data_IF_965838958560
#
_entry.id   IF_965838958560
#
_cell.length_a   1.000
_cell.length_b   1.000
_cell.length_c   1.000
_cell.angle_alpha   90.00
_cell.angle_beta   90.00
_cell.angle_gamma   90.00
#
_symmetry.space_group_name_H-M   'P 1'
#
loop_
_entity.id
_entity.type
_entity.pdbx_description
1 polymer ?
#
# COMPACT_ATOMS: atom_id res chain seq x y z
N UNK A 1 -23.29 16.73 8.91
CA UNK A 1 -23.44 17.85 10.23
C UNK A 1 -22.68 18.18 11.01
N UNK A 2 -22.22 17.52 11.96
CA UNK A 2 -20.79 17.56 12.54
C UNK A 2 -19.37 17.73 11.74
N UNK A 3 -19.22 16.68 10.94
CA UNK A 3 -17.94 16.76 10.27
C UNK A 3 -17.86 17.84 9.24
N UNK A 4 -18.73 18.07 8.33
CA UNK A 4 -19.41 19.78 7.47
C UNK A 4 -18.73 20.73 8.02
N UNK A 5 -19.12 20.93 9.62
CA UNK A 5 -19.43 21.96 10.44
C UNK A 5 -17.68 22.15 11.12
N UNK A 6 -17.54 21.04 11.19
CA UNK A 6 -15.61 21.29 11.56
C UNK A 6 -14.93 21.67 10.49
N UNK A 7 -15.43 21.05 9.20
CA UNK A 7 -14.89 21.42 7.50
C UNK A 7 -14.81 22.67 7.56
N UNK A 8 -15.99 23.27 7.97
CA UNK A 8 -16.28 24.56 7.56
C UNK A 8 -15.67 25.56 8.86
N UNK A 9 -15.23 25.28 10.04
CA UNK A 9 -14.49 25.70 11.16
C UNK A 9 -13.11 25.74 10.73
N UNK A 10 -12.66 24.89 9.67
CA UNK A 10 -11.29 24.84 9.35
C UNK A 10 -9.98 23.83 10.64
N UNK A 11 -11.37 23.10 10.89
CA UNK A 11 -10.53 22.06 12.15
C UNK A 11 -10.42 20.76 11.16
N UNK A 12 -10.86 20.47 10.41
CA UNK A 12 -11.06 19.26 9.20
C UNK A 12 -10.93 19.38 7.69
N UNK A 13 -9.99 19.08 7.59
CA UNK A 13 -9.88 19.24 5.74
C UNK A 13 -11.03 18.80 5.20
N UNK A 14 -11.42 19.35 3.94
CA UNK A 14 -13.12 18.64 3.46
C UNK A 14 -12.99 17.32 3.04
N UNK A 15 -11.47 17.23 2.80
CA UNK A 15 -11.18 15.64 2.03
C UNK A 15 -11.09 14.44 3.16
N UNK A 16 -10.35 14.55 4.30
CA UNK A 16 -10.87 13.75 5.45
C UNK A 16 -12.03 13.62 6.03
N UNK A 17 -13.20 14.47 6.56
CA UNK A 17 -14.51 14.72 6.72
C UNK A 17 -15.30 14.30 5.24
N UNK A 18 -14.73 13.68 4.08
CA UNK A 18 -15.57 13.17 2.87
C UNK A 18 -15.03 11.79 3.03
N UNK A 19 -13.44 11.39 3.65
CA UNK A 19 -13.41 10.08 3.96
C UNK A 19 -13.49 9.14 4.96
N UNK A 20 -13.97 10.14 6.26
CA UNK A 20 -14.66 10.12 7.62
C UNK A 20 -16.09 9.28 7.38
N UNK A 21 -16.58 10.42 6.57
CA UNK A 21 -18.21 10.46 6.22
C UNK A 21 -17.98 8.54 5.54
N UNK A 22 -17.40 8.41 4.39
CA UNK A 22 -17.35 7.38 3.51
C UNK A 22 -17.70 6.29 4.36
N UNK A 23 -15.58 6.15 4.82
CA UNK A 23 -15.67 4.70 5.81
C UNK A 23 -16.62 4.53 6.91
N UNK A 24 -17.06 5.48 7.83
CA UNK A 24 -17.45 5.32 9.41
C UNK A 24 -19.13 6.09 8.97
N UNK A 25 -19.31 7.03 9.13
CA UNK A 25 -20.34 7.75 9.43
C UNK A 25 -21.93 7.35 8.61
N UNK A 26 -21.26 7.37 7.27
CA UNK A 26 -22.09 6.43 6.50
C UNK A 26 -23.01 5.39 6.73
N UNK A 27 -22.38 4.23 7.10
CA UNK A 27 -23.03 3.25 7.45
C UNK A 27 -23.23 2.96 8.74
N UNK A 28 -23.22 4.05 9.94
CA UNK A 28 -23.38 3.82 11.39
C UNK A 28 -25.10 4.66 10.71
N UNK A 29 -25.17 5.59 10.10
CA UNK A 29 -25.99 5.94 10.01
C UNK A 29 -27.21 5.37 9.02
N UNK A 30 -26.65 4.49 8.71
CA UNK A 30 -27.77 3.95 7.63
C UNK A 30 -28.39 2.84 8.76
N UNK A 31 -27.55 2.01 9.26
CA UNK A 31 -27.84 0.83 10.56
C UNK A 31 -28.89 1.63 11.42
N UNK A 32 -28.39 2.68 11.67
CA UNK A 32 -29.36 3.24 12.92
C UNK A 32 -30.43 4.14 12.70
N UNK A 33 -30.63 3.97 11.47
CA UNK A 33 -31.95 4.68 11.26
C UNK A 33 -32.85 3.72 10.41
N UNK A 34 -32.16 2.16 10.64
CA UNK A 34 -32.30 0.93 9.64
C UNK A 34 -33.05 0.86 8.20
N UNK A 35 -32.25 1.98 7.51
CA UNK A 35 -31.81 2.02 6.39
C UNK A 35 -31.09 1.03 5.66
N UNK A 36 -30.54 0.19 6.52
CA UNK A 36 -29.68 -0.85 6.52
C UNK A 36 -29.42 -1.76 7.54
N UNK A 37 -29.76 -3.36 7.36
CA UNK A 37 -29.57 -4.24 8.48
C UNK A 37 -27.64 -4.66 8.98
N UNK A 38 -27.53 -4.59 10.14
CA UNK A 38 -26.04 -4.54 10.22
C UNK A 38 -25.94 -5.69 10.03
N UNK A 39 -24.47 -6.27 9.56
CA UNK A 39 -23.96 -7.72 8.75
C UNK A 39 -23.61 -8.62 10.31
N UNK A 40 -24.86 -9.38 10.39
CA UNK A 40 -24.27 -10.21 11.69
C UNK A 40 -23.04 -11.22 11.43
N UNK A 41 -22.51 -11.34 10.59
CA UNK A 41 -21.21 -12.57 10.78
C UNK A 41 -19.82 -11.64 10.69
N UNK A 42 -19.72 -10.27 10.62
CA UNK A 42 -18.86 -9.07 10.67
C UNK A 42 -18.91 -8.22 11.94
N UNK A 43 -17.79 -8.61 12.49
CA UNK A 43 -17.94 -7.20 13.63
C UNK A 43 -17.59 -5.74 13.57
N UNK A 44 -19.23 -5.23 13.19
CA UNK A 44 -19.05 -3.84 12.91
C UNK A 44 -19.24 -3.30 14.29
N UNK A 45 -19.29 -1.56 13.97
CA UNK A 45 -18.86 -0.99 14.60
C UNK A 45 -20.26 -0.62 15.84
N UNK A 46 -21.41 -0.71 14.87
CA UNK A 46 -22.75 -0.61 15.23
C UNK A 46 -22.49 -2.09 16.90
N UNK A 47 -22.75 -3.57 16.22
CA UNK A 47 -22.27 -4.67 16.82
C UNK A 47 -21.36 -4.32 18.34
N UNK A 48 -20.28 -3.60 18.31
CA UNK A 48 -19.12 -3.14 19.57
C UNK A 48 -20.16 -2.20 20.25
N UNK A 49 -21.03 -1.66 19.51
CA UNK A 49 -21.34 -0.59 20.92
C UNK A 49 -22.37 -1.00 21.51
N UNK A 50 -23.36 -2.04 20.71
CA UNK A 50 -24.15 -2.88 21.39
C UNK A 50 -23.67 -3.71 22.31
N UNK A 51 -22.51 -4.26 21.73
CA UNK A 51 -22.36 -5.57 22.65
C UNK A 51 -21.71 -4.79 24.24
N UNK A 52 -20.69 -3.45 23.76
CA UNK A 52 -20.46 -3.00 25.12
C UNK A 52 -21.61 -2.23 26.26
N UNK A 53 -23.12 -1.68 25.72
CA UNK A 53 -23.70 -1.53 26.06
C UNK A 53 -24.59 -2.86 26.90
N UNK A 54 -24.82 -4.05 26.76
CA UNK A 54 -25.54 -4.90 26.47
C UNK A 54 -25.21 -5.76 28.49
N UNK A 55 -26.59 -5.35 28.99
CA UNK A 55 -26.85 -5.71 30.39
C UNK A 55 -26.49 -4.72 30.77
N UNK A 56 -26.20 -3.28 30.59
CA UNK A 56 -25.83 -2.12 31.45
C UNK A 56 -27.03 -1.64 31.73
N UNK A 57 -27.52 -1.30 32.80
CA UNK A 57 -28.36 -0.20 33.58
C UNK A 57 -28.11 0.89 33.97
N UNK A 58 -29.12 2.24 33.95
CA UNK A 58 -28.49 3.24 35.29
C UNK A 58 -26.75 4.01 34.76
N UNK A 59 -26.57 4.32 35.77
CA UNK A 59 -24.87 4.78 35.77
C UNK A 59 -24.50 4.39 35.03
N UNK A 60 -24.82 2.59 34.96
CA UNK A 60 -23.52 1.60 34.22
C UNK A 60 -23.70 1.79 32.61
N UNK A 61 -24.87 2.45 31.98
CA UNK A 61 -25.44 2.49 30.55
C UNK A 61 -24.38 4.11 30.29
N UNK A 62 -24.48 4.85 31.17
CA UNK A 62 -23.70 5.88 30.50
C UNK A 62 -22.00 5.67 30.93
N UNK A 63 -21.44 4.46 31.28
CA UNK A 63 -20.16 4.58 31.50
C UNK A 63 -20.07 3.54 29.97
N UNK A 64 -20.86 2.87 29.74
CA UNK A 64 -21.26 1.72 28.67
C UNK A 64 -20.91 2.95 27.40
N UNK A 65 -21.44 4.19 27.89
CA UNK A 65 -21.44 4.77 26.66
C UNK A 65 -20.02 5.74 26.39
N UNK A 66 -19.30 5.70 27.41
CA UNK A 66 -18.42 6.36 26.96
C UNK A 66 -17.02 5.60 26.92
N UNK A 67 -17.09 4.07 27.26
CA UNK A 67 -16.40 3.05 26.82
C UNK A 67 -16.42 3.02 25.07
N UNK A 68 -17.88 2.64 24.42
CA UNK A 68 -17.94 2.73 22.90
C UNK A 68 -17.54 4.27 22.56
N UNK A 69 -17.77 5.31 22.88
CA UNK A 69 -16.88 6.56 22.78
C UNK A 69 -15.70 6.81 22.35
N UNK A 70 -15.07 6.12 23.34
CA UNK A 70 -12.97 5.94 23.28
C UNK A 70 -13.06 5.10 22.03
N UNK A 71 -13.85 3.63 22.39
CA UNK A 71 -13.55 3.12 20.51
C UNK A 71 -13.94 3.67 19.28
N UNK A 72 -14.78 4.42 19.21
CA UNK A 72 -14.88 5.23 18.23
C UNK A 72 -13.54 6.50 18.05
N UNK A 73 -13.30 6.98 19.33
CA UNK A 73 -12.01 8.07 18.89
C UNK A 73 -10.85 7.12 18.35
N UNK A 74 -10.72 6.11 18.92
CA UNK A 74 -9.66 5.12 18.42
C UNK A 74 -9.29 4.66 16.91
N UNK A 75 -10.90 4.51 16.34
CA UNK A 75 -11.07 4.09 15.28
C UNK A 75 -10.92 5.28 13.96
N UNK A 76 -11.42 6.62 14.52
CA UNK A 76 -11.48 7.37 13.81
C UNK A 76 -9.54 7.80 14.02
N UNK A 77 -8.89 8.04 14.52
CA UNK A 77 -7.88 7.80 14.55
C UNK A 77 -6.46 7.47 13.72
N UNK A 78 -7.21 5.49 13.78
CA UNK A 78 -6.89 4.95 12.92
C UNK A 78 -7.10 4.94 11.36
N UNK A 79 -8.55 5.78 10.82
CA UNK A 79 -8.81 6.12 9.53
C UNK A 79 -7.93 7.03 9.26
N UNK A 80 -8.13 8.06 10.12
CA UNK A 80 -6.73 9.42 10.15
C UNK A 80 -5.64 9.02 9.43
N UNK A 81 -4.86 8.38 10.85
CA UNK A 81 -3.78 8.41 10.51
C UNK A 81 -2.88 7.05 9.02
N UNK A 82 -4.47 6.41 8.68
CA UNK A 82 -4.31 5.13 7.40
C UNK A 82 -4.59 6.46 5.72
N UNK A 83 -5.18 7.78 6.15
CA UNK A 83 -5.29 8.85 5.21
C UNK A 83 -4.17 9.57 4.94
N UNK A 84 -3.88 10.04 6.22
CA UNK A 84 -2.67 10.80 6.13
C UNK A 84 -1.18 10.06 5.28
N UNK A 85 -1.39 8.48 5.84
CA UNK A 85 -0.72 7.63 5.05
C UNK A 85 -0.48 7.55 3.45
N UNK A 86 -1.31 7.38 3.00
CA UNK A 86 -1.77 7.81 1.45
C UNK A 86 -1.79 8.86 0.89
N UNK A 87 -2.30 10.42 1.46
CA UNK A 87 -1.80 11.80 1.22
C UNK A 87 -0.29 11.77 0.80
N UNK A 88 0.09 11.39 2.25
CA UNK A 88 1.78 11.52 1.80
C UNK A 88 2.54 10.44 0.63
N UNK A 89 1.76 9.20 0.47
CA UNK A 89 2.06 8.47 -0.83
C UNK A 89 1.96 9.11 -2.22
N UNK A 90 0.86 9.89 -2.32
CA UNK A 90 0.61 10.16 -3.66
C UNK A 90 1.41 11.21 -4.55
N UNK A 91 2.52 11.70 -4.31
CA UNK A 91 3.56 12.76 -4.92
C UNK A 91 4.33 11.65 -5.36
N UNK A 92 4.60 11.35 -4.30
CA UNK A 92 6.22 9.92 -4.28
C UNK A 92 5.68 9.11 -5.57
N UNK A 93 4.47 8.17 -4.90
CA UNK A 93 3.92 7.48 -6.18
C UNK A 93 3.58 7.51 -7.32
N UNK A 94 2.74 8.96 -7.70
CA UNK A 94 2.48 9.62 -9.18
C UNK A 94 4.48 10.06 -9.80
N UNK A 95 4.67 10.24 -8.93
CA UNK A 95 6.36 10.64 -9.38
C UNK A 95 7.48 9.24 -10.13
N UNK A 96 6.63 8.49 -9.13
CA UNK A 96 7.54 6.72 -9.38
C UNK A 96 7.24 6.28 -10.61
N UNK A 97 5.38 6.29 -10.80
CA UNK A 97 4.84 5.86 -11.92
C UNK A 97 5.11 6.63 -13.23
N UNK A 98 5.53 8.10 -13.11
CA UNK A 98 5.76 8.56 -14.44
C UNK A 98 7.61 8.15 -14.62
N UNK A 99 8.34 8.09 -13.85
CA UNK A 99 9.81 7.74 -14.12
C UNK A 99 9.31 6.20 -15.10
N UNK A 100 8.85 5.39 -14.47
CA UNK A 100 8.37 3.98 -14.74
C UNK A 100 7.84 4.16 -16.07
N UNK A 101 7.20 4.66 -16.59
CA UNK A 101 6.42 5.25 -17.84
C UNK A 101 7.99 5.92 -18.44
N UNK A 102 8.24 6.53 -18.21
CA UNK A 102 9.56 7.81 -19.33
C UNK A 102 10.35 6.62 -19.25
N UNK A 103 10.39 6.05 -18.87
CA UNK A 103 11.98 4.81 -19.19
C UNK A 103 11.67 3.39 -19.18
N UNK A 104 10.11 3.22 -19.78
CA UNK A 104 9.86 1.78 -20.16
C UNK A 104 10.28 1.06 -19.19
N UNK A 105 10.04 1.04 -17.65
CA UNK A 105 10.27 0.16 -16.41
C UNK A 105 9.16 -0.69 -16.36
N UNK A 106 9.37 -1.64 -16.12
CA UNK A 106 7.81 -2.67 -15.51
C UNK A 106 8.20 -2.77 -14.20
N UNK A 107 8.97 -1.37 -13.64
CA UNK A 107 8.62 -1.82 -11.99
C UNK A 107 8.55 -0.22 -11.87
N UNK A 108 8.67 0.11 -10.28
CA UNK A 108 8.56 2.15 -10.24
C UNK A 108 9.45 1.46 -8.77
N UNK A 109 9.99 2.22 -8.42
CA UNK A 109 11.08 2.75 -7.24
C UNK A 109 10.96 3.52 -6.08
N UNK A 110 10.70 3.17 -5.28
CA UNK A 110 10.24 4.42 -4.08
C UNK A 110 11.42 4.34 -2.74
N UNK A 111 11.79 5.73 -2.88
CA UNK A 111 13.34 6.21 -2.00
C UNK A 111 12.24 5.54 -0.17
N UNK A 112 11.59 4.95 -0.05
CA UNK A 112 11.14 4.09 1.09
C UNK A 112 10.07 3.88 1.18
N UNK A 113 9.61 2.75 2.37
CA UNK A 113 8.30 2.08 2.34
C UNK A 113 6.92 3.31 2.06
N UNK A 114 5.95 3.67 1.52
CA UNK A 114 4.60 4.15 2.12
C UNK A 114 3.78 3.43 1.59
N UNK A 115 2.16 3.72 2.25
CA UNK A 115 0.79 3.61 1.57
C UNK A 115 1.06 3.47 0.21
N UNK A 116 2.06 2.76 -0.15
CA UNK A 116 1.40 2.87 -1.94
C UNK A 116 0.52 2.38 -2.73
N UNK A 117 -0.05 1.35 -2.53
CA UNK A 117 -1.21 0.57 -3.21
C UNK A 117 -2.37 1.47 -3.42
N UNK A 118 -3.34 1.92 -2.35
CA UNK A 118 -4.12 2.86 -2.82
C UNK A 118 -3.52 4.10 -3.43
N UNK A 119 -2.81 4.67 -3.07
CA UNK A 119 -1.97 6.00 -4.08
C UNK A 119 -1.66 6.05 -5.49
N UNK A 120 -1.45 4.43 -5.76
CA UNK A 120 -0.58 3.67 -7.09
C UNK A 120 -2.58 3.22 -7.94
N UNK A 121 -3.47 3.15 -7.43
CA UNK A 121 -4.59 2.57 -7.71
C UNK A 121 -5.48 3.91 -8.08
N UNK A 122 -5.63 4.95 -7.06
CA UNK A 122 -5.80 6.27 -7.60
C UNK A 122 -5.72 6.57 -8.79
N UNK A 123 -4.06 6.97 -8.96
CA UNK A 123 -3.04 7.48 -9.69
C UNK A 123 -3.46 6.33 -11.21
N UNK A 124 -4.88 5.93 -11.22
CA UNK A 124 -4.75 4.80 -12.63
C UNK A 124 -3.92 3.63 -12.30
N UNK A 125 -3.26 3.20 -11.37
CA UNK A 125 -2.26 2.32 -11.23
C UNK A 125 -2.99 0.90 -12.12
N UNK A 126 -3.80 0.63 -12.03
CA UNK A 126 -4.66 -0.85 -12.58
C UNK A 126 -4.08 -0.88 -13.92
N UNK A 127 -3.84 0.68 -15.25
CA UNK A 127 -3.95 0.13 -16.18
C UNK A 127 -2.63 0.23 -16.65
N UNK A 128 -1.36 0.55 -15.44
CA UNK A 128 -0.36 1.17 -15.66
C UNK A 128 0.48 -0.12 -15.70
N UNK A 129 1.72 0.00 -16.27
CA UNK A 129 2.23 -0.88 -17.30
C UNK A 129 3.42 -1.66 -16.30
N UNK A 130 3.36 -0.91 -15.23
CA UNK A 130 4.16 -1.72 -14.00
C UNK A 130 3.45 -2.70 -13.23
N UNK A 131 4.83 -4.09 -12.96
CA UNK A 131 4.15 -5.36 -12.46
C UNK A 131 5.02 -4.88 -10.90
N UNK A 132 6.02 -4.27 -10.71
CA UNK A 132 6.36 -4.09 -9.31
C UNK A 132 6.94 -3.11 -8.62
N UNK A 133 6.94 -3.13 -7.32
CA UNK A 133 7.18 -1.95 -7.25
C UNK A 133 8.67 -2.47 -5.83
N UNK A 134 9.53 -2.05 -5.96
CA UNK A 134 11.00 -1.54 -5.16
C UNK A 134 10.81 -0.27 -4.05
N UNK A 135 10.89 -0.92 -2.92
CA UNK A 135 12.15 0.01 -2.20
C UNK A 135 12.74 -0.38 -0.83
N UNK A 136 13.29 0.27 0.11
CA UNK A 136 14.24 0.16 0.91
C UNK A 136 13.36 -0.75 2.32
N UNK A 137 14.24 -1.95 2.82
CA UNK A 137 13.82 -1.56 4.53
C UNK A 137 14.14 -1.12 5.65
N UNK A 138 13.67 -1.06 6.80
CA UNK A 138 14.92 -0.16 7.56
C UNK A 138 16.57 -0.97 7.79
N UNK A 139 16.58 -2.22 7.60
CA UNK A 139 17.76 -2.53 7.83
C UNK A 139 18.80 -2.27 6.49
N UNK A 140 18.11 -1.88 5.36
CA UNK A 140 18.82 -1.11 4.01
C UNK A 140 18.86 -2.57 3.12
N UNK A 141 18.06 -2.86 3.56
CA UNK A 141 17.77 -4.29 1.90
C UNK A 141 16.91 -3.91 1.60
N UNK A 142 16.67 -4.12 0.11
CA UNK A 142 15.46 -3.72 -0.50
C UNK A 142 14.29 -4.75 -0.80
N UNK A 143 13.09 -4.57 -0.92
CA UNK A 143 11.85 -5.42 -1.16
C UNK A 143 11.66 -5.07 -2.75
N UNK A 144 10.98 -6.43 -3.32
CA UNK A 144 10.69 -6.04 -4.95
C UNK A 144 8.62 -7.21 -4.12
N UNK A 145 8.05 -6.07 -4.64
CA UNK A 145 6.78 -7.07 -4.19
C UNK A 145 6.38 -6.63 -5.59
N UNK A 146 5.36 -7.74 -5.82
CA UNK A 146 4.58 -7.89 -7.11
C UNK A 146 3.19 -6.93 -7.07
N UNK A 147 2.59 -6.52 -7.75
CA UNK A 147 1.61 -5.74 -7.82
C UNK A 147 0.27 -6.05 -7.98
N UNK A 148 -1.06 -5.80 -7.47
CA UNK A 148 -2.13 -6.84 -7.62
C UNK A 148 -3.01 -5.98 -8.72
N UNK A 149 -3.45 -6.77 -9.38
CA UNK A 149 -4.65 -6.27 -11.21
C UNK A 149 -4.95 -5.22 -10.33
N UNK A 150 -5.39 -5.01 -8.54
CA UNK A 150 -6.68 -3.91 -8.34
C UNK A 150 -6.23 -4.09 -7.30
N UNK A 151 -7.27 -3.11 -6.25
CA UNK A 151 -6.84 -2.81 -4.81
C UNK A 151 -7.83 -3.78 -4.25
N UNK A 152 -7.08 -4.51 -3.11
CA UNK A 152 -7.89 -5.51 -2.04
C UNK A 152 -7.64 -6.89 -2.87
N UNK A 153 -7.15 -6.89 -4.04
CA UNK A 153 -6.91 -8.51 -4.83
C UNK A 153 -5.65 -8.64 -4.22
N UNK A 154 -5.75 -10.38 -3.78
CA UNK A 154 -4.15 -11.17 -3.49
C UNK A 154 -3.50 -12.05 -4.78
N UNK A 155 -4.14 -11.55 -6.16
CA UNK A 155 -3.64 -12.03 -7.55
C UNK A 155 -2.00 -10.90 -7.70
N UNK A 156 -1.76 -11.16 -8.71
CA UNK A 156 -0.51 -10.08 -8.73
C UNK A 156 -0.61 -10.62 -10.74
N UNK A 157 -0.27 -8.76 -10.92
CA UNK A 157 -0.13 -8.86 -12.18
C UNK A 157 0.60 -9.88 -13.28
N UNK A 158 2.14 -9.75 -12.01
CA UNK A 158 2.82 -10.38 -12.84
C UNK A 158 4.01 -10.86 -11.48
N UNK A 159 3.51 -12.47 -11.59
CA UNK A 159 4.41 -13.38 -10.10
C UNK A 159 6.14 -13.60 -10.36
N UNK A 160 6.89 -13.10 -9.38
CA UNK A 160 8.15 -13.63 -9.06
C UNK A 160 8.35 -14.98 -9.60
N UNK A 161 9.34 -15.30 -10.58
CA UNK A 161 9.57 -17.04 -11.12
C UNK A 161 9.38 -17.83 -9.73
N UNK A 162 9.05 -18.87 -10.22
CA UNK A 162 8.74 -20.14 -9.57
C UNK A 162 9.84 -20.86 -9.34
N UNK A 163 11.02 -20.40 -9.87
CA UNK A 163 12.61 -20.91 -9.70
C UNK A 163 13.00 -20.50 -8.05
N UNK A 164 12.12 -19.28 -8.02
CA UNK A 164 12.61 -18.52 -6.73
C UNK A 164 11.63 -18.89 -5.51
N UNK A 165 10.19 -19.69 -5.24
CA UNK A 165 9.26 -19.77 -4.68
C UNK A 165 10.15 -20.62 -2.80
N UNK A 166 9.77 -19.59 -1.76
CA UNK A 166 10.12 -20.72 -0.92
C UNK A 166 11.42 -20.27 -0.59
N UNK A 167 12.64 -20.06 -1.25
CA UNK A 167 14.03 -20.04 -1.14
C UNK A 167 14.37 -18.87 -0.56
N UNK A 168 15.51 -18.87 0.22
CA UNK A 168 16.81 -18.39 1.34
C UNK A 168 17.76 -18.21 0.69
N UNK A 169 18.52 -17.12 1.28
CA UNK A 169 19.83 -16.96 1.29
C UNK A 169 20.30 -17.78 0.09
N UNK A 170 21.68 -18.61 0.31
CA UNK A 170 22.23 -19.43 -0.56
C UNK A 170 21.47 -20.07 -1.72
N UNK A 171 20.37 -20.42 -1.43
CA UNK A 171 19.50 -20.99 -2.38
C UNK A 171 18.59 -20.26 -3.76
N UNK A 172 18.85 -19.62 -2.29
CA UNK A 172 17.98 -18.26 -4.09
C UNK A 172 18.97 -17.50 -4.62
N UNK A 173 20.49 -17.48 -4.10
CA UNK A 173 21.25 -16.62 -4.76
C UNK A 173 21.20 -17.35 -5.97
N UNK A 174 21.52 -18.99 -5.72
CA UNK A 174 21.71 -19.76 -7.01
C UNK A 174 20.57 -19.91 -7.73
N UNK A 175 19.36 -20.15 -7.39
CA UNK A 175 18.16 -19.48 -8.39
C UNK A 175 17.93 -18.25 -8.87
N UNK A 176 18.64 -17.11 -8.49
CA UNK A 176 18.70 -15.85 -9.10
C UNK A 176 19.48 -15.62 -10.11
N UNK A 177 20.87 -16.27 -9.99
CA UNK A 177 22.66 -15.79 -9.98
C UNK A 177 22.90 -14.58 -9.49
N UNK A 178 21.89 -13.72 -8.53
CA UNK A 178 22.42 -12.75 -7.89
C UNK A 178 22.66 -12.90 -6.82
N UNK A 179 24.22 -12.36 -6.14
CA UNK A 179 24.62 -12.00 -5.01
C UNK A 179 23.73 -11.49 -4.09
N UNK A 180 23.47 -12.02 -2.97
CA UNK A 180 22.40 -10.64 -2.05
C UNK A 180 21.17 -10.73 -2.19
N UNK A 181 20.98 -12.21 -2.72
CA UNK A 181 19.26 -12.27 -2.67
C UNK A 181 19.23 -13.69 -1.52
N UNK A 182 17.88 -12.80 -0.74
CA UNK A 182 17.71 -13.07 1.13
C UNK A 182 16.46 -13.86 0.97
N UNK A 183 15.71 -13.73 0.37
CA UNK A 183 14.11 -14.16 0.58
C UNK A 183 13.66 -14.29 -0.95
N UNK A 184 12.48 -15.29 -0.87
CA UNK A 184 11.06 -15.15 -2.20
C UNK A 184 10.34 -15.89 -0.88
N UNK A 185 9.29 -14.98 -1.04
CA UNK A 185 7.77 -15.99 -0.51
C UNK A 185 7.45 -16.89 -1.45
N UNK A 186 6.98 -17.63 -0.62
CA UNK A 186 6.53 -19.49 -1.40
C UNK A 186 5.33 -18.92 -2.92
N UNK A 187 4.41 -17.49 -2.19
CA UNK A 187 3.52 -17.31 -2.91
C UNK A 187 3.79 -15.92 -4.35
N UNK A 188 5.08 -15.93 -4.24
CA UNK A 188 6.17 -15.46 -5.29
C UNK A 188 5.76 -13.67 -5.47
N UNK A 189 5.05 -12.95 -4.29
CA UNK A 189 4.33 -12.03 -3.97
C UNK A 189 5.56 -11.08 -3.91
N UNK A 190 6.65 -11.27 -3.11
CA UNK A 190 7.89 -10.38 -2.84
C UNK A 190 8.99 -11.32 -2.41
N UNK A 191 9.98 -10.60 -2.62
CA UNK A 191 11.23 -10.94 -2.96
C UNK A 191 12.81 -9.80 -2.15
N UNK A 192 13.54 -10.21 -1.62
CA UNK A 192 14.28 -9.36 -0.33
C UNK A 192 15.73 -9.30 -1.25
N UNK A 193 16.31 -8.60 -1.37
CA UNK A 193 17.83 -8.64 -2.04
C UNK A 193 18.11 -7.56 -1.29
N UNK A 194 19.48 -7.41 -0.92
CA UNK A 194 20.64 -6.71 -0.43
C UNK A 194 20.81 -5.42 -0.53
N UNK A 195 20.84 -5.07 -2.20
CA UNK A 195 20.98 -3.92 -2.91
C UNK A 195 19.60 -3.89 -3.84
N UNK A 196 19.54 -2.44 -4.33
CA UNK A 196 18.33 -1.99 -5.41
C UNK A 196 18.85 -2.76 -6.71
N UNK A 197 20.32 -2.72 -7.06
CA UNK A 197 20.73 -3.57 -8.15
C UNK A 197 20.71 -4.58 -8.46
N UNK A 198 20.86 -5.26 -7.51
CA UNK A 198 21.19 -6.55 -7.16
C UNK A 198 19.28 -7.02 -7.81
N UNK A 199 18.98 -6.42 -6.90
CA UNK A 199 17.04 -6.30 -7.26
C UNK A 199 16.72 -6.56 -8.53
N UNK A 200 17.14 -5.27 -9.69
CA UNK A 200 16.99 -4.71 -10.80
C UNK A 200 18.02 -6.05 -11.77
N UNK A 201 19.03 -6.39 -11.26
CA UNK A 201 19.55 -7.38 -11.91
C UNK A 201 18.66 -9.06 -12.24
N UNK A 202 18.13 -9.31 -10.70
CA UNK A 202 17.72 -10.49 -10.76
C UNK A 202 16.12 -10.40 -11.58
N UNK A 203 15.83 -9.54 -11.28
CA UNK A 203 14.21 -9.11 -12.14
C UNK A 203 14.60 -9.01 -14.05
N UNK A 204 16.04 -8.36 -14.40
CA UNK A 204 16.44 -8.34 -15.77
C UNK A 204 16.63 -9.34 -16.18
N UNK A 205 17.86 -10.74 -15.87
CA UNK A 205 17.88 -11.93 -16.21
C UNK A 205 16.30 -12.99 -16.12
N UNK A 206 15.50 -12.74 -15.30
CA UNK A 206 14.64 -13.34 -15.60
C UNK A 206 13.38 -12.63 -16.19
N UNK A 207 13.66 -11.69 -17.33
CA UNK A 207 13.07 -11.17 -18.25
C UNK A 207 11.86 -10.27 -17.86
N UNK A 208 11.95 -9.78 -16.29
CA UNK A 208 10.68 -9.37 -15.44
C UNK A 208 11.10 -7.69 -15.69
N UNK A 209 12.16 -7.50 -16.01
CA UNK A 209 12.51 -5.90 -16.40
C UNK A 209 13.40 -5.93 -17.24
N UNK A 210 13.28 -4.85 -18.22
CA UNK A 210 13.84 -4.45 -19.33
C UNK A 210 15.59 -3.76 -19.20
N UNK A 211 16.62 -4.47 -19.46
CA UNK A 211 17.75 -4.30 -19.18
C UNK A 211 18.19 -2.64 -19.19
N UNK A 212 18.49 -2.24 -18.29
CA UNK A 212 18.78 -0.37 -18.17
C UNK A 212 19.78 -0.58 -19.64
N UNK A 213 19.31 0.77 -20.28
CA UNK A 213 20.22 0.92 -21.61
C UNK A 213 21.08 2.33 -20.67
N UNK A 214 22.44 1.85 -20.78
CA UNK A 214 23.10 2.80 -20.60
C UNK A 214 23.75 3.10 -21.27
N UNK A 215 23.24 4.13 -22.13
CA UNK A 215 24.37 5.07 -22.93
C UNK A 215 25.86 5.44 -22.86
N UNK A 216 26.26 4.60 -22.90
CA UNK A 216 27.84 4.96 -22.79
C UNK A 216 28.10 5.85 -24.02
N UNK A 217 28.44 7.39 -23.37
CA UNK A 217 28.77 8.24 -24.40
C UNK A 217 29.85 7.80 -25.72
N UNK A 218 29.24 7.71 -26.64
CA UNK A 218 30.39 7.80 -27.71
C UNK A 218 31.64 8.86 -27.26
N UNK A 219 32.59 8.16 -27.08
CA UNK A 219 33.87 8.95 -26.47
C UNK A 219 34.32 9.44 -28.30
N UNK A 220 33.61 10.65 -28.61
CA UNK A 220 34.14 11.21 -30.15
C UNK A 220 35.93 10.71 -30.32
N UNK A 221 36.30 9.99 -31.46
CA UNK A 221 37.69 9.79 -31.71
C UNK A 221 38.36 10.92 -32.08
N UNK A 222 38.89 11.69 -31.33
CA UNK A 222 40.01 12.90 -32.14
C UNK A 222 40.06 12.74 -33.23
N UNK A 223 39.67 13.35 -34.60
CA UNK A 223 40.74 13.16 -35.75
C UNK A 223 42.13 13.87 -35.18
N UNK A 224 43.19 13.51 -35.68
CA UNK A 224 44.31 13.85 -35.81
C UNK A 224 44.64 14.34 -37.45
N UNK A 225 44.75 15.57 -37.71
CA UNK A 225 45.27 16.34 -38.60
C UNK A 225 46.70 16.59 -38.56
#
# INVERSE_FOLDING_TARGET
MILEWLAEQGQLSASLAAHLRERLVTYVDDVDTGRRAPELDVPCFARIVEAIGNGREGAQADVGFLEAAGVAVLLIEGLHRGWQAVEDARDAVSAAMKVAEQEHRSYMVLDRYYAWKPAYFEAGGADHATDFVLFPSEDGSWKVLAIPPRLGCFEQKRSLPESWAGKLGEELEAATGVAGSMFCHKNRFIAVFRTLDGAVDALTRFGLAEPEFHETPLVAGGARA
#
